data_IF_067350749564
#
_entry.id   IF_067350749564
#
_cell.length_a   1.000
_cell.length_b   1.000
_cell.length_c   1.000
_cell.angle_alpha   90.00
_cell.angle_beta   90.00
_cell.angle_gamma   90.00
#
_symmetry.space_group_name_H-M   'P 1'
#
loop_
_entity.id
_entity.type
_entity.pdbx_description
1 polymer ?
#
# COMPACT_ATOMS: atom_id res chain seq x y z
N UNK A 1 -16.66 -17.95 -6.20
CA UNK A 1 -16.78 -17.04 -5.33
C UNK A 1 -17.16 -16.17 -6.19
N UNK A 2 -18.50 -14.85 -6.60
CA UNK A 2 -18.70 -13.88 -6.94
C UNK A 2 -17.70 -12.89 -7.24
N UNK A 3 -17.14 -12.37 -8.53
CA UNK A 3 -16.56 -11.14 -9.30
C UNK A 3 -17.04 -10.29 -8.07
N UNK A 4 -15.82 -10.21 -6.64
CA UNK A 4 -15.93 -8.85 -5.53
C UNK A 4 -15.30 -7.86 -6.55
N UNK A 5 -16.22 -6.82 -6.89
CA UNK A 5 -15.30 -5.65 -7.98
C UNK A 5 -14.55 -4.59 -6.65
N UNK A 6 -15.44 -4.35 -5.72
CA UNK A 6 -14.95 -3.35 -4.70
C UNK A 6 -14.89 -3.82 -3.02
N UNK A 7 -14.38 -3.25 -2.17
CA UNK A 7 -14.59 -4.09 -0.98
C UNK A 7 -14.10 -2.97 -0.24
N UNK A 8 -14.86 -2.44 0.96
CA UNK A 8 -14.39 -1.26 1.96
C UNK A 8 -14.28 -2.40 3.33
N UNK A 9 -13.30 -2.30 4.02
CA UNK A 9 -13.02 -3.25 5.23
C UNK A 9 -11.89 -2.84 6.51
N UNK A 10 -12.54 -2.67 7.65
CA UNK A 10 -12.10 -2.44 8.91
C UNK A 10 -12.00 -3.79 9.10
N UNK A 11 -10.45 -4.13 9.61
CA UNK A 11 -10.11 -5.20 9.89
C UNK A 11 -10.04 -5.25 11.42
N UNK A 12 -10.20 -5.45 12.71
CA UNK A 12 -9.84 -5.31 14.06
C UNK A 12 -8.70 -6.60 14.09
N UNK A 13 -9.19 -8.04 13.82
CA UNK A 13 -8.66 -9.05 14.19
C UNK A 13 -8.65 -9.64 12.49
N UNK A 14 -7.17 -11.02 11.83
CA UNK A 14 -7.88 -11.89 11.24
C UNK A 14 -7.80 -10.78 9.42
N UNK A 15 -7.00 -9.90 9.78
CA UNK A 15 -6.93 -10.01 8.16
C UNK A 15 -6.12 -10.78 7.25
N UNK A 16 -4.94 -11.27 7.71
CA UNK A 16 -4.70 -12.80 6.87
C UNK A 16 -6.23 -13.33 6.67
N UNK A 17 -6.91 -13.81 7.43
CA UNK A 17 -7.68 -14.98 7.07
C UNK A 17 -8.79 -14.52 6.04
N UNK A 18 -9.59 -13.10 6.22
CA UNK A 18 -9.55 -12.68 5.69
C UNK A 18 -8.92 -12.33 4.08
N UNK A 19 -7.99 -12.00 3.74
CA UNK A 19 -7.27 -11.73 2.27
C UNK A 19 -7.22 -13.08 1.64
N UNK A 20 -6.78 -14.50 2.43
CA UNK A 20 -7.15 -15.79 2.02
C UNK A 20 -8.23 -16.14 1.51
N UNK A 21 -9.07 -15.31 2.49
CA UNK A 21 -10.36 -15.49 1.78
C UNK A 21 -10.69 -15.03 0.19
N UNK A 22 -10.53 -14.17 0.22
CA UNK A 22 -10.65 -13.33 -1.43
C UNK A 22 -9.79 -13.64 -2.48
N UNK A 23 -10.45 -14.21 -3.55
CA UNK A 23 -10.00 -14.99 -4.76
C UNK A 23 -9.94 -13.51 -5.63
N UNK A 24 -9.97 -12.88 -5.59
CA UNK A 24 -10.86 -11.83 -6.77
C UNK A 24 -11.19 -10.72 -6.22
N UNK A 25 -10.39 -9.45 -6.40
CA UNK A 25 -10.79 -8.43 -5.41
C UNK A 25 -10.25 -7.43 -6.59
N UNK A 26 -10.77 -6.48 -7.69
CA UNK A 26 -10.44 -5.52 -8.64
C UNK A 26 -10.06 -4.33 -7.54
N UNK A 27 -10.60 -3.63 -6.55
CA UNK A 27 -10.77 -2.63 -6.16
C UNK A 27 -10.93 -2.47 -4.57
N UNK A 28 -9.61 -2.74 -3.56
CA UNK A 28 -9.85 -3.19 -2.21
C UNK A 28 -9.20 -1.54 -1.48
N UNK A 29 -10.40 -1.23 -0.47
CA UNK A 29 -10.18 -0.66 0.65
C UNK A 29 -9.43 -1.15 2.22
N UNK A 30 -8.76 -1.13 2.58
CA UNK A 30 -8.73 -1.78 3.90
C UNK A 30 -7.67 -1.40 5.19
N UNK A 31 -8.43 -0.97 6.15
CA UNK A 31 -7.58 -0.30 7.76
C UNK A 31 -7.41 -1.74 8.51
N UNK A 32 -5.78 -1.66 8.95
CA UNK A 32 -5.28 -2.56 9.73
C UNK A 32 -4.25 -2.09 10.73
N UNK A 33 -4.35 -2.42 12.00
CA UNK A 33 -3.49 -1.64 12.87
C UNK A 33 -2.41 -3.01 13.16
N UNK A 34 -2.60 -3.89 12.42
CA UNK A 34 -1.55 -5.41 12.66
C UNK A 34 -0.60 -5.42 11.02
N UNK A 35 0.55 -5.67 11.82
CA UNK A 35 1.71 -6.26 10.67
C UNK A 35 1.18 -7.79 10.49
N UNK A 36 0.72 -8.14 9.13
CA UNK A 36 0.63 -9.13 8.44
C UNK A 36 2.15 -9.75 8.04
N UNK A 37 2.38 -10.77 7.92
CA UNK A 37 3.61 -11.86 7.77
C UNK A 37 3.39 -12.76 6.60
N UNK A 38 2.10 -12.80 5.77
CA UNK A 38 1.92 -13.75 5.23
C UNK A 38 2.51 -13.36 3.77
N UNK A 39 2.53 -14.10 3.17
CA UNK A 39 1.73 -13.90 1.34
C UNK A 39 0.87 -13.91 1.12
N UNK A 40 -0.24 -13.46 0.31
CA UNK A 40 -1.28 -13.42 -0.30
C UNK A 40 -1.56 -13.85 -1.57
N UNK A 41 -1.94 -14.34 -2.30
CA UNK A 41 -2.09 -14.46 -3.62
C UNK A 41 -3.54 -13.66 -4.45
N UNK A 42 -3.04 -12.52 -4.16
CA UNK A 42 -4.66 -11.85 -4.67
C UNK A 42 -3.46 -10.69 -5.36
N UNK A 43 -4.95 -10.21 -6.68
CA UNK A 43 -4.44 -9.27 -7.83
C UNK A 43 -5.20 -8.20 -7.49
N UNK A 44 -5.16 -6.96 -6.92
CA UNK A 44 -6.17 -5.80 -7.06
C UNK A 44 -5.29 -4.81 -8.49
N UNK A 45 -6.04 -3.57 -8.46
CA UNK A 45 -6.06 -3.02 -9.77
C UNK A 45 -5.90 -1.55 -9.22
N UNK A 46 -6.37 -1.36 -7.87
CA UNK A 46 -7.41 -0.22 -6.99
C UNK A 46 -6.30 -1.04 -5.15
N UNK A 47 -5.95 0.14 -4.71
CA UNK A 47 -5.59 -0.07 -3.37
C UNK A 47 -5.79 1.06 -2.23
N UNK A 48 -6.27 0.87 -1.96
CA UNK A 48 -6.21 2.07 -0.68
C UNK A 48 -6.33 1.76 0.80
N UNK A 49 -5.40 2.23 1.24
CA UNK A 49 -4.70 1.78 2.92
C UNK A 49 -4.80 2.95 3.94
N UNK A 50 -5.43 2.74 5.07
CA UNK A 50 -5.41 3.74 6.06
C UNK A 50 -4.56 2.87 7.67
N UNK A 51 -3.41 3.49 7.62
CA UNK A 51 -2.21 3.38 8.56
C UNK A 51 -1.28 2.28 7.87
N UNK A 52 -0.61 2.03 8.30
CA UNK A 52 0.56 1.69 7.39
C UNK A 52 1.76 0.35 8.72
N UNK A 53 1.28 -0.63 8.74
CA UNK A 53 1.94 -1.46 9.20
C UNK A 53 2.76 -1.67 7.80
N UNK A 54 4.27 -1.37 7.53
CA UNK A 54 5.09 -1.70 6.29
C UNK A 54 4.99 -2.85 5.44
N UNK A 55 5.15 -3.85 6.62
CA UNK A 55 5.23 -5.07 5.83
C UNK A 55 3.70 -5.75 5.01
N UNK A 56 2.94 -5.55 6.02
CA UNK A 56 1.28 -5.36 5.29
C UNK A 56 1.34 -4.74 3.65
N UNK A 57 1.48 -3.56 3.52
CA UNK A 57 1.95 -2.66 2.43
C UNK A 57 2.53 -3.53 1.77
N UNK A 58 4.09 -3.96 1.75
CA UNK A 58 4.93 -4.79 1.13
C UNK A 58 4.73 -5.67 0.24
N UNK A 59 3.64 -6.74 1.09
CA UNK A 59 3.43 -8.01 0.48
C UNK A 59 2.55 -7.87 0.05
N UNK A 60 1.27 -6.96 -0.42
CA UNK A 60 0.13 -6.61 -0.99
C UNK A 60 0.45 -6.34 -2.15
N UNK A 61 1.88 -5.56 -2.12
CA UNK A 61 2.39 -5.22 -3.22
C UNK A 61 2.76 -6.09 -4.02
N UNK A 62 3.36 -6.61 -3.88
CA UNK A 62 4.48 -8.06 -4.38
C UNK A 62 3.16 -8.66 -5.08
N UNK A 63 2.15 -8.78 -4.35
CA UNK A 63 0.97 -9.97 -4.67
C UNK A 63 0.39 -9.42 -5.76
N UNK A 64 0.47 -8.08 -5.90
CA UNK A 64 -0.55 -7.41 -6.68
C UNK A 64 0.08 -7.00 -7.99
N UNK A 65 0.82 -7.47 -9.21
CA UNK A 65 1.62 -7.24 -9.91
C UNK A 65 0.79 -6.18 -10.76
N UNK A 66 -0.39 -6.08 -11.13
CA UNK A 66 -1.22 -5.25 -11.88
C UNK A 66 -1.84 -4.26 -11.02
N UNK A 67 -1.22 -3.49 -10.13
CA UNK A 67 -1.87 -2.84 -9.24
C UNK A 67 -1.60 -1.30 -10.05
N UNK A 68 -2.60 -0.11 -10.37
CA UNK A 68 -2.33 0.48 -11.20
C UNK A 68 -2.80 2.08 -10.23
N UNK A 69 -3.36 2.21 -8.90
CA UNK A 69 -3.53 3.21 -8.26
C UNK A 69 -3.29 3.07 -6.75
N UNK A 70 -2.35 3.61 -6.06
CA UNK A 70 -2.46 3.16 -4.58
C UNK A 70 -2.49 4.81 -3.88
N UNK A 71 -3.55 4.55 -3.27
CA UNK A 71 -3.46 5.74 -1.90
C UNK A 71 -3.47 5.62 -0.40
N UNK A 72 -2.33 5.79 0.33
CA UNK A 72 -2.44 5.86 1.72
C UNK A 72 -2.79 7.05 1.98
N UNK A 73 -3.28 6.41 2.90
CA UNK A 73 -3.55 7.58 4.37
C UNK A 73 -2.97 6.83 5.79
N UNK A 74 -2.05 7.85 5.99
CA UNK A 74 -1.15 8.01 7.31
C UNK A 74 -2.14 8.95 8.64
N UNK A 75 -2.48 7.84 9.48
CA UNK A 75 -3.11 8.62 10.73
C UNK A 75 -2.03 8.35 11.83
N UNK A 76 -1.45 7.86 11.87
CA UNK A 76 -0.24 7.88 12.73
C UNK A 76 -0.15 8.76 13.83
N UNK A 77 -0.54 9.06 14.76
CA UNK A 77 -0.01 10.11 15.77
C UNK A 77 1.08 10.46 16.67
N UNK A 78 2.59 10.18 15.85
CA UNK A 78 3.50 9.87 16.39
C UNK A 78 3.93 8.74 16.74
N UNK A 79 3.22 8.10 17.39
CA UNK A 79 3.72 6.49 17.96
C UNK A 79 4.45 5.39 17.10
N UNK A 80 5.52 5.70 17.08
CA UNK A 80 6.46 4.71 16.09
C UNK A 80 6.30 3.41 15.61
N UNK A 81 5.64 3.50 14.54
CA UNK A 81 6.28 2.24 13.73
C UNK A 81 8.09 2.09 14.01
N UNK A 82 8.34 0.78 14.53
CA UNK A 82 9.80 0.59 14.15
C UNK A 82 10.58 0.59 12.90
N UNK A 83 11.70 1.68 12.98
CA UNK A 83 12.53 2.05 11.38
C UNK A 83 12.42 0.84 11.17
N UNK A 84 11.17 1.06 9.88
CA UNK A 84 11.06 -0.24 8.71
C UNK A 84 12.53 0.16 7.51
N UNK A 85 13.31 -0.87 7.51
CA UNK A 85 14.48 -0.41 6.73
C UNK A 85 14.07 -0.90 5.54
N UNK A 86 14.29 0.31 4.35
CA UNK A 86 13.29 -0.32 2.92
C UNK A 86 14.95 -0.94 2.22
N UNK A 87 15.99 -0.98 3.12
CA UNK A 87 17.15 -1.92 2.33
C UNK A 87 17.04 -3.28 2.22
N UNK A 88 16.23 -3.81 2.66
CA UNK A 88 16.52 -5.25 2.49
C UNK A 88 14.84 -6.04 2.07
N UNK A 89 14.28 -4.68 0.99
CA UNK A 89 12.70 -5.04 0.30
C UNK A 89 13.31 -4.86 -0.94
N UNK A 90 13.02 -6.51 -1.70
CA UNK A 90 12.76 -6.26 -3.21
C UNK A 90 11.16 -4.97 -4.09
N UNK A 91 11.94 -4.25 -4.75
CA UNK A 91 11.19 -3.69 -5.40
C UNK A 91 9.66 -4.34 -5.99
N UNK A 92 8.36 -4.17 -5.64
CA UNK A 92 7.35 -4.96 -6.22
C UNK A 92 7.19 -4.55 -7.47
N UNK A 93 6.82 -5.95 -8.41
CA UNK A 93 6.48 -5.48 -9.46
C UNK A 93 5.83 -4.45 -10.14
N UNK A 94 4.70 -4.53 -9.10
CA UNK A 94 3.67 -3.08 -9.80
C UNK A 94 3.98 -2.11 -9.64
N UNK A 95 4.88 -1.39 -9.37
CA UNK A 95 5.84 -0.32 -9.00
C UNK A 95 6.89 -0.11 -10.38
N UNK A 96 7.18 -0.92 -10.73
CA UNK A 96 8.50 -1.08 -11.88
C UNK A 96 6.82 -1.08 -13.02
N UNK A 97 6.23 -1.72 -13.07
CA UNK A 97 4.92 -1.96 -14.26
C UNK A 97 4.22 -1.35 -14.53
N UNK A 98 3.12 -0.80 -13.47
CA UNK A 98 1.78 -0.70 -13.48
C UNK A 98 1.09 0.78 -12.95
N UNK A 99 2.17 0.84 -11.26
CA UNK A 99 1.77 2.02 -10.86
C UNK A 99 2.04 3.36 -11.71
N UNK A 100 0.26 3.77 -11.95
CA UNK A 100 0.03 4.39 -12.80
C UNK A 100 -0.45 6.03 -11.62
N UNK A 101 -1.23 5.68 -10.69
CA UNK A 101 -1.43 6.46 -9.77
C UNK A 101 -0.59 6.32 -8.13
N UNK A 102 -0.60 7.46 -7.63
CA UNK A 102 0.08 7.71 -6.03
C UNK A 102 -0.17 8.73 -5.27
N UNK A 103 -1.03 8.22 -4.13
CA UNK A 103 -1.93 9.74 -3.27
C UNK A 103 -1.22 8.98 -1.77
N UNK A 104 -0.99 10.08 -1.16
CA UNK A 104 -0.25 9.89 0.22
C UNK A 104 -0.76 10.96 1.15
N UNK A 105 -2.06 10.73 1.81
CA UNK A 105 -2.38 11.67 2.72
C UNK A 105 -2.04 11.42 4.17
N UNK A 106 -1.60 12.61 5.22
CA UNK A 106 -1.32 12.52 6.38
C UNK A 106 0.43 12.35 6.56
N UNK A 107 1.10 13.17 5.15
CA UNK A 107 2.33 14.28 5.72
C UNK A 107 3.05 14.88 6.67
N UNK A 108 3.19 14.53 7.48
CA UNK A 108 4.14 14.58 8.57
C UNK A 108 5.28 15.46 8.97
N UNK A 109 6.15 15.20 7.45
CA UNK A 109 7.43 15.08 6.65
C UNK A 109 8.33 14.89 7.94
N UNK A 110 8.41 13.61 8.53
CA UNK A 110 9.34 12.20 9.22
C UNK A 110 10.31 12.19 8.19
N UNK A 111 11.40 11.28 8.78
CA UNK A 111 12.29 11.13 7.89
C UNK A 111 11.94 9.68 7.63
N UNK A 112 11.10 8.67 8.18
CA UNK A 112 10.95 7.50 7.54
C UNK A 112 9.34 8.03 6.67
N UNK A 113 8.82 8.80 6.84
CA UNK A 113 7.74 9.22 5.79
C UNK A 113 8.93 9.97 4.50
N UNK A 114 9.64 10.76 4.50
CA UNK A 114 10.37 10.89 3.73
C UNK A 114 11.30 9.75 2.59
N UNK A 115 12.10 8.90 3.60
CA UNK A 115 12.71 8.24 2.86
C UNK A 115 11.39 7.00 2.41
N UNK A 116 10.58 6.56 2.86
CA UNK A 116 9.14 6.01 2.21
C UNK A 116 8.73 6.52 0.62
N UNK A 117 8.24 8.15 0.92
CA UNK A 117 7.97 8.51 -0.03
C UNK A 117 9.13 8.83 -1.21
N UNK A 118 10.41 8.67 -1.02
CA UNK A 118 11.38 8.59 -1.88
C UNK A 118 11.88 7.18 -2.53
N UNK A 119 11.44 6.38 -1.62
CA UNK A 119 11.23 4.79 -2.12
C UNK A 119 10.25 4.67 -3.67
N UNK A 120 9.11 4.81 -3.47
CA UNK A 120 7.94 4.92 -4.20
C UNK A 120 8.51 5.67 -5.65
N UNK A 121 8.29 7.11 -5.09
CA UNK A 121 8.75 8.24 -6.34
C UNK A 121 9.87 7.83 -7.29
N UNK A 122 11.49 7.31 -6.67
CA UNK A 122 12.72 6.44 -7.47
C UNK A 122 12.40 5.13 -8.11
N UNK A 123 11.28 3.93 -7.66
CA UNK A 123 11.07 2.82 -8.28
C UNK A 123 9.22 2.61 -9.07
N UNK A 124 8.73 3.85 -8.79
CA UNK A 124 7.38 3.77 -9.71
C UNK A 124 7.64 4.47 -11.03
N UNK A 125 8.29 3.18 -12.43
CA UNK A 125 8.26 4.25 -13.50
C UNK A 125 7.21 4.78 -14.04
N UNK A 126 6.16 4.06 -13.98
CA UNK A 126 4.58 4.38 -14.89
C UNK A 126 3.83 5.64 -14.13
N UNK A 127 4.39 6.43 -12.95
CA UNK A 127 4.18 6.84 -12.96
C UNK A 127 3.61 7.86 -13.16
N UNK A 128 2.17 8.48 -13.68
CA UNK A 128 1.36 9.27 -14.39
C UNK A 128 0.84 10.53 -13.59
N UNK A 129 0.19 10.11 -12.23
CA UNK A 129 0.03 11.03 -11.46
C UNK A 129 0.12 10.88 -10.11
N UNK A 130 1.19 11.95 -9.51
CA UNK A 130 1.38 11.50 -8.15
C UNK A 130 0.69 13.31 -7.61
N UNK A 131 -0.19 12.67 -6.68
CA UNK A 131 0.02 14.01 -5.45
C UNK A 131 0.73 14.30 -4.09
N UNK A 132 1.79 14.34 -4.42
CA UNK A 132 2.84 14.78 -3.59
C UNK A 132 1.88 15.88 -2.28
N UNK A 133 2.42 16.39 -1.49
CA UNK A 133 1.82 17.49 -0.62
C UNK A 133 2.32 18.62 -0.81
N UNK A 134 3.43 18.45 -1.83
CA UNK A 134 4.35 19.82 -2.21
C UNK A 134 3.72 19.64 -3.97
N UNK A 135 2.98 20.21 -4.34
CA UNK A 135 2.96 20.18 -6.04
C UNK A 135 3.73 21.40 -5.96
N UNK A 136 4.51 21.29 -7.14
CA UNK A 136 4.91 22.08 -7.86
C UNK A 136 4.71 22.10 -9.26
N UNK A 137 3.64 23.56 -9.60
CA UNK A 137 3.26 23.67 -10.95
C UNK A 137 4.28 24.18 -11.83
#
# INVERSE_FOLDING_TARGET
MPKLEEADIYVEDGVDDFLRSITSVKRLSISSDFDSGNEFSISFEYLKMYSQPPKLLFGLLEDSPKLGDLYIYDYSDQHGYAPFSLNNISVPKCLLDNLESFKFKGYKATPVQREFLSFFFRNASRLKSSQSPHGRN
#
